data_IF_872134313467
#
_entry.id   IF_872134313467
#
_cell.length_a   1.000
_cell.length_b   1.000
_cell.length_c   1.000
_cell.angle_alpha   90.00
_cell.angle_beta   90.00
_cell.angle_gamma   90.00
#
_symmetry.space_group_name_H-M   'P 1'
#
loop_
_entity.id
_entity.type
_entity.pdbx_description
1 polymer ?
#
# COMPACT_ATOMS: atom_id res chain seq x y z
N UNK A 1 -36.38 -45.71 -17.21
CA UNK A 1 -37.20 -44.20 -16.82
C UNK A 1 -37.05 -44.35 -15.78
N UNK A 2 -36.52 -43.58 -14.73
CA UNK A 2 -35.87 -42.23 -14.45
C UNK A 2 -34.82 -41.79 -13.94
N UNK A 3 -34.10 -41.04 -14.62
CA UNK A 3 -32.77 -40.61 -14.24
C UNK A 3 -33.19 -39.30 -12.88
N UNK A 4 -32.51 -39.39 -12.39
CA UNK A 4 -32.44 -38.50 -11.07
C UNK A 4 -31.02 -38.06 -10.83
N UNK A 5 -30.43 -37.41 -11.46
CA UNK A 5 -29.29 -36.49 -11.39
C UNK A 5 -28.85 -35.53 -10.18
N UNK A 6 -28.90 -36.42 -8.88
CA UNK A 6 -28.65 -35.03 -7.98
C UNK A 6 -28.05 -33.74 -8.19
N UNK A 7 -28.73 -32.52 -7.79
CA UNK A 7 -28.62 -31.39 -8.02
C UNK A 7 -28.13 -30.92 -6.53
N UNK A 8 -26.54 -31.14 -6.52
CA UNK A 8 -25.86 -30.24 -5.42
C UNK A 8 -25.56 -28.68 -5.72
N UNK A 9 -26.01 -27.61 -4.69
CA UNK A 9 -26.20 -26.62 -5.10
C UNK A 9 -24.48 -26.21 -5.08
N UNK A 10 -24.90 -25.29 -6.13
CA UNK A 10 -23.08 -24.42 -6.55
C UNK A 10 -22.40 -23.78 -5.32
N UNK A 11 -21.70 -24.13 -4.88
CA UNK A 11 -20.96 -23.29 -3.59
C UNK A 11 -19.65 -22.46 -4.54
N UNK A 12 -19.85 -21.17 -4.14
CA UNK A 12 -18.74 -20.84 -4.83
C UNK A 12 -17.57 -20.29 -4.37
N UNK A 13 -16.34 -21.40 -5.10
CA UNK A 13 -15.26 -21.47 -4.97
C UNK A 13 -14.42 -20.11 -4.60
N UNK A 14 -14.17 -20.05 -3.86
CA UNK A 14 -12.83 -18.74 -2.93
C UNK A 14 -11.91 -18.84 -3.92
N UNK A 15 -11.74 -18.30 -4.67
CA UNK A 15 -9.95 -18.71 -5.04
C UNK A 15 -8.93 -18.15 -4.00
N UNK A 16 -7.77 -19.23 -3.99
CA UNK A 16 -6.99 -19.67 -3.12
C UNK A 16 -5.86 -17.74 -3.32
N UNK A 17 -6.49 -16.50 -2.15
CA UNK A 17 -5.42 -15.82 -1.57
C UNK A 17 -4.18 -16.32 -2.04
N UNK A 18 -3.89 -15.30 -3.17
CA UNK A 18 -2.08 -15.48 -2.92
C UNK A 18 -1.28 -15.01 -2.14
N UNK A 19 -0.85 -15.81 -1.44
CA UNK A 19 0.28 -15.72 -0.32
C UNK A 19 1.19 -14.54 -0.99
N UNK A 20 1.65 -13.79 -1.26
CA UNK A 20 2.58 -12.46 -1.84
C UNK A 20 3.78 -13.18 -0.77
N UNK A 21 4.77 -13.21 -1.67
CA UNK A 21 5.80 -14.59 -1.71
C UNK A 21 6.88 -13.55 -1.00
N UNK A 22 7.69 -14.31 0.13
CA UNK A 22 8.57 -13.51 0.99
C UNK A 22 9.36 -13.24 0.43
N UNK A 23 9.94 -12.18 -0.45
CA UNK A 23 11.05 -11.71 -1.15
C UNK A 23 12.29 -12.08 -0.41
N UNK A 24 13.19 -13.41 -0.62
CA UNK A 24 14.52 -13.36 0.26
C UNK A 24 15.67 -12.42 -0.55
N UNK A 25 16.33 -11.75 0.61
CA UNK A 25 17.80 -11.49 0.16
C UNK A 25 17.92 -9.80 -0.42
N UNK A 26 17.92 -8.74 0.55
CA UNK A 26 18.92 -7.49 0.83
C UNK A 26 19.50 -6.83 -0.75
N UNK A 27 19.11 -5.20 0.02
CA UNK A 27 19.67 -4.44 1.05
C UNK A 27 19.29 -3.26 1.40
N UNK A 28 19.64 -2.75 2.49
CA UNK A 28 18.62 -2.29 3.41
C UNK A 28 18.22 -0.94 3.46
N UNK A 29 18.52 -0.05 1.94
CA UNK A 29 18.42 1.40 2.64
C UNK A 29 17.68 1.83 1.60
N UNK A 30 17.13 1.83 0.17
CA UNK A 30 16.58 2.45 -1.10
C UNK A 30 15.18 1.70 -1.48
N UNK A 31 14.59 0.97 -0.55
CA UNK A 31 13.77 0.14 -1.42
C UNK A 31 12.05 -0.32 -0.62
N UNK A 32 12.35 0.70 0.53
CA UNK A 32 10.77 0.13 1.37
C UNK A 32 9.83 0.56 0.53
N UNK A 33 9.54 1.94 0.38
CA UNK A 33 8.35 2.03 -0.33
C UNK A 33 8.49 2.02 -1.59
N UNK A 34 8.94 1.33 -2.55
CA UNK A 34 8.99 0.56 -3.66
C UNK A 34 8.59 -0.60 -3.46
N UNK A 35 8.68 -1.20 -2.79
CA UNK A 35 8.18 -2.51 -2.17
C UNK A 35 6.69 -2.56 -1.80
N UNK A 36 6.86 -1.45 -0.79
CA UNK A 36 4.51 -1.41 -0.21
C UNK A 36 4.16 -0.95 -1.78
N UNK A 37 4.82 0.17 -3.32
CA UNK A 37 4.01 0.00 -3.73
C UNK A 37 3.57 -1.15 -4.82
N UNK A 38 4.69 -2.16 -4.89
CA UNK A 38 4.41 -3.27 -5.60
C UNK A 38 3.49 -4.18 -5.09
N UNK A 39 3.56 -4.40 -3.73
CA UNK A 39 2.36 -5.19 -2.82
C UNK A 39 0.91 -4.43 -2.89
N UNK A 40 0.97 -3.71 -2.99
CA UNK A 40 -0.29 -2.76 -3.32
C UNK A 40 -1.29 -2.47 -4.43
N UNK A 41 0.05 -2.43 -5.62
CA UNK A 41 -0.48 -3.16 -6.88
C UNK A 41 -1.14 -4.89 -6.56
N UNK A 42 -0.21 -5.90 -6.18
CA UNK A 42 -0.85 -7.11 -6.27
C UNK A 42 -1.65 -7.58 -5.59
N UNK A 43 -1.82 -6.38 -4.76
CA UNK A 43 -3.72 -6.64 -3.64
C UNK A 43 -4.79 -5.42 -4.36
N UNK A 44 -4.56 -5.17 -5.65
CA UNK A 44 -5.95 -3.86 -6.18
C UNK A 44 -6.60 -5.42 -6.59
N UNK A 45 -7.93 -4.70 -6.13
CA UNK A 45 -8.99 -5.82 -6.35
C UNK A 45 -9.52 -7.19 -5.12
N UNK A 46 -8.69 -6.63 -4.10
CA UNK A 46 -8.62 -7.49 -3.19
C UNK A 46 -9.90 -6.56 -2.74
N UNK A 47 -11.35 -6.81 -2.02
CA UNK A 47 -12.19 -5.99 -1.17
C UNK A 47 -11.50 -6.15 0.19
N UNK A 48 -11.28 -7.03 0.91
CA UNK A 48 -10.56 -6.41 2.54
C UNK A 48 -9.13 -5.69 2.28
N UNK A 49 -8.46 -5.26 1.08
CA UNK A 49 -7.68 -4.88 1.20
C UNK A 49 -7.56 -3.40 1.01
N UNK A 50 -7.05 -2.37 2.30
CA UNK A 50 -7.22 -1.52 2.90
C UNK A 50 -5.88 0.09 1.56
N UNK A 51 -6.71 -0.07 0.12
CA UNK A 51 -5.51 0.80 -0.30
C UNK A 51 -5.29 1.85 -0.20
N UNK A 52 -5.86 2.84 0.56
CA UNK A 52 -5.80 4.01 0.86
C UNK A 52 -4.57 3.92 2.28
N UNK A 53 -4.59 2.47 3.39
CA UNK A 53 -3.89 2.75 4.38
C UNK A 53 -2.97 2.46 4.21
N UNK A 54 -2.67 1.74 3.13
CA UNK A 54 -1.38 0.42 2.05
C UNK A 54 -0.29 2.00 1.58
N UNK A 55 -1.16 2.99 1.03
CA UNK A 55 -0.27 4.37 0.50
C UNK A 55 -0.18 5.29 1.67
N UNK A 56 -0.86 4.96 2.61
CA UNK A 56 -0.26 5.95 3.85
C UNK A 56 0.49 5.39 4.37
N UNK A 57 1.33 3.98 5.17
CA UNK A 57 1.99 3.45 4.92
C UNK A 57 3.30 3.32 3.82
N UNK A 58 3.34 3.41 2.67
CA UNK A 58 3.98 3.78 1.83
C UNK A 58 5.04 5.24 2.19
N UNK A 59 3.76 5.92 2.11
CA UNK A 59 4.52 7.61 2.08
C UNK A 59 5.27 7.78 3.84
N UNK A 60 4.44 6.68 4.88
CA UNK A 60 5.28 6.99 6.09
C UNK A 60 6.83 6.36 5.92
N UNK A 61 7.14 5.50 5.14
CA UNK A 61 8.20 4.47 4.86
C UNK A 61 9.28 5.13 4.17
N UNK A 62 8.87 6.43 3.66
CA UNK A 62 9.74 7.61 3.15
C UNK A 62 10.86 7.83 3.78
N UNK A 63 10.12 8.47 4.98
CA UNK A 63 10.69 9.39 6.25
C UNK A 63 11.86 8.69 6.85
N UNK A 64 11.49 7.09 6.95
CA UNK A 64 12.70 6.52 7.54
C UNK A 64 14.09 6.34 6.97
N UNK A 65 14.18 6.46 5.37
CA UNK A 65 15.06 6.74 4.70
C UNK A 65 15.51 8.23 4.54
N UNK A 66 15.14 8.84 4.92
CA UNK A 66 15.66 10.59 5.21
C UNK A 66 16.18 10.98 6.84
N UNK A 67 16.92 11.27 6.91
CA UNK A 67 17.38 11.73 8.58
C UNK A 67 17.06 13.72 8.22
N UNK A 68 16.81 13.62 7.17
CA UNK A 68 16.30 15.24 7.23
C UNK A 68 14.53 15.45 6.72
N UNK A 69 13.97 17.06 6.20
CA UNK A 69 13.11 17.31 5.93
C UNK A 69 12.77 16.69 4.34
N UNK A 70 12.32 15.62 4.64
CA UNK A 70 11.27 15.25 3.05
C UNK A 70 10.15 15.98 2.19
N UNK A 71 10.58 16.61 1.35
CA UNK A 71 9.75 17.48 0.33
C UNK A 71 8.01 16.57 -0.16
N UNK A 72 6.88 16.95 -0.18
CA UNK A 72 5.83 16.37 -0.72
C UNK A 72 6.45 16.12 -2.57
N UNK A 73 7.28 16.54 -3.08
CA UNK A 73 7.97 16.39 -4.57
C UNK A 73 8.60 14.93 -4.37
N UNK A 74 9.90 15.00 -3.46
CA UNK A 74 10.54 13.69 -3.07
C UNK A 74 9.63 12.37 -2.51
N UNK A 75 8.86 12.47 -1.92
CA UNK A 75 7.14 11.99 -1.58
C UNK A 75 7.35 11.01 -2.47
N UNK A 76 6.40 11.81 -3.60
CA UNK A 76 5.40 11.80 -5.12
C UNK A 76 6.64 11.03 -5.42
N UNK A 77 7.81 11.21 -5.75
CA UNK A 77 8.97 10.97 -6.95
C UNK A 77 9.23 9.36 -6.39
N UNK A 78 9.26 9.17 -4.79
CA UNK A 78 10.01 8.16 -4.90
C UNK A 78 9.04 6.85 -4.29
N UNK A 79 7.69 7.20 -4.06
CA UNK A 79 6.24 6.30 -3.67
C UNK A 79 5.61 6.26 -5.26
N UNK A 80 5.77 7.09 -6.28
CA UNK A 80 4.82 7.15 -7.45
C UNK A 80 3.32 7.72 -7.46
N UNK A 81 3.08 8.19 -6.02
CA UNK A 81 1.88 8.52 -5.98
C UNK A 81 1.91 9.90 -5.72
N UNK A 82 1.00 10.26 -6.73
CA UNK A 82 0.53 12.14 -7.28
C UNK A 82 0.37 12.74 -5.94
N UNK A 83 1.13 13.80 -6.10
CA UNK A 83 0.90 15.12 -5.17
C UNK A 83 -0.34 15.39 -4.64
N UNK A 84 -1.37 15.22 -4.61
CA UNK A 84 -2.90 15.47 -5.10
C UNK A 84 -2.77 14.73 -4.00
N UNK A 85 -2.75 12.75 -3.73
CA UNK A 85 -2.90 12.38 -2.89
C UNK A 85 -1.86 12.42 -1.49
N UNK A 86 -0.67 12.43 -1.55
CA UNK A 86 0.64 12.33 -0.87
C UNK A 86 0.11 13.61 0.27
N UNK A 87 -0.62 14.83 -0.99
CA UNK A 87 -1.20 16.05 0.52
C UNK A 87 -2.16 15.86 1.11
N UNK A 88 -3.39 14.72 0.95
CA UNK A 88 -4.27 14.27 1.64
C UNK A 88 -3.26 13.34 2.67
N UNK A 89 -2.71 12.49 3.09
CA UNK A 89 -1.71 11.79 3.24
C UNK A 89 -1.39 12.37 4.43
N UNK A 90 -0.15 13.45 3.93
CA UNK A 90 0.41 14.35 5.49
C UNK A 90 -0.32 15.22 6.06
N UNK A 91 -1.42 15.67 4.81
CA UNK A 91 -2.52 16.32 6.20
C UNK A 91 -3.09 15.29 7.24
N UNK A 92 -3.49 14.27 6.85
CA UNK A 92 -3.89 13.65 8.10
C UNK A 92 -2.99 12.67 9.27
N UNK A 93 -1.93 12.71 9.02
CA UNK A 93 -0.79 12.66 9.56
C UNK A 93 -0.32 13.52 10.22
N UNK A 94 -0.30 14.51 9.94
CA UNK A 94 -0.46 16.20 10.50
C UNK A 94 -1.33 16.29 11.75
N UNK A 95 -2.81 16.08 11.10
CA UNK A 95 -3.57 16.51 11.83
C UNK A 95 -4.07 15.15 13.22
N UNK A 96 -2.69 14.06 13.28
CA UNK A 96 -3.08 13.02 14.23
C UNK A 96 -1.31 12.70 14.58
N UNK A 97 -0.60 14.03 14.46
CA UNK A 97 0.91 14.20 15.09
C UNK A 97 1.51 13.35 14.94
N UNK A 98 1.71 12.84 13.82
CA UNK A 98 2.83 11.70 13.16
C UNK A 98 3.83 12.44 12.38
N UNK A 99 3.56 13.59 12.11
CA UNK A 99 4.71 14.92 10.73
C UNK A 99 4.06 15.84 11.24
N UNK A 100 5.42 17.02 11.44
CA UNK A 100 5.58 17.96 11.48
C UNK A 100 5.56 18.76 10.15
N UNK A 101 4.85 20.35 9.95
CA UNK A 101 5.37 21.04 9.19
C UNK A 101 6.68 21.68 9.23
N UNK A 102 7.80 21.61 8.16
CA UNK A 102 9.04 22.93 8.84
C UNK A 102 8.68 23.70 7.93
N UNK A 103 7.85 24.81 8.98
CA UNK A 103 7.55 25.94 7.83
C UNK A 103 8.76 26.42 6.74
N UNK A 104 8.88 27.11 6.18
CA UNK A 104 9.91 28.43 5.30
C UNK A 104 8.56 29.67 5.58
N UNK A 105 8.84 29.74 6.35
CA UNK A 105 9.29 31.96 6.57
C UNK A 105 10.03 31.92 5.32
#
# INVERSE_FOLDING_TARGET
>A
MHDHRANLPYMPVVPPSRRPKPSAALPQDRGLSHELMQQIQDNQGDPDFMTSLGRGLAVMSVFSQHPREVTMSQISSETGISRAAVRRVLHTLQKLGYVGEQGRG
#
